data_IF_116210622267
#
_entry.id   IF_116210622267
#
_cell.length_a   1.000
_cell.length_b   1.000
_cell.length_c   1.000
_cell.angle_alpha   90.00
_cell.angle_beta   90.00
_cell.angle_gamma   90.00
#
_symmetry.space_group_name_H-M   'P 1'
#
loop_
_entity.id
_entity.type
_entity.pdbx_description
1 polymer ?
#
# COMPACT_ATOMS: atom_id res chain seq x y z
N UNK A 1 -3.88 -4.15 -15.09
CA UNK A 1 -2.22 -4.64 -15.25
C UNK A 1 -2.07 -3.12 -15.79
N UNK A 2 -1.16 -2.61 -14.62
CA UNK A 2 -0.77 -1.09 -14.81
C UNK A 2 0.46 -1.41 -15.97
N UNK A 3 0.50 -0.71 -17.29
CA UNK A 3 1.30 -0.58 -18.44
C UNK A 3 2.50 -0.49 -17.56
N UNK A 4 3.94 -1.30 -17.51
CA UNK A 4 5.02 -0.82 -17.14
C UNK A 4 6.09 -0.18 -17.94
N UNK A 5 6.01 1.19 -17.41
CA UNK A 5 6.53 2.20 -18.00
C UNK A 5 7.95 2.45 -18.22
N UNK A 6 8.79 2.16 -19.24
CA UNK A 6 10.02 1.41 -19.41
C UNK A 6 11.55 2.93 -19.66
N UNK A 7 12.10 3.49 -19.18
CA UNK A 7 12.97 5.02 -19.70
C UNK A 7 13.57 4.30 -21.13
N UNK A 8 13.25 4.45 -22.10
CA UNK A 8 13.59 4.33 -23.61
C UNK A 8 14.81 5.17 -23.78
N UNK A 9 14.84 6.29 -23.05
CA UNK A 9 15.89 7.66 -23.42
C UNK A 9 16.05 8.63 -22.21
N UNK A 10 17.06 8.90 -21.77
CA UNK A 10 17.05 9.96 -20.75
C UNK A 10 18.17 10.91 -21.32
N UNK A 11 17.92 12.22 -21.13
CA UNK A 11 18.65 13.49 -21.66
C UNK A 11 18.27 14.39 -20.78
N UNK A 12 19.51 14.80 -20.25
CA UNK A 12 19.66 16.01 -19.31
C UNK A 12 21.06 17.14 -20.11
N UNK A 13 20.40 18.75 -19.93
CA UNK A 13 21.04 19.45 -20.03
C UNK A 13 21.48 20.43 -18.86
N UNK A 14 22.69 21.17 -18.75
CA UNK A 14 22.96 22.38 -17.73
C UNK A 14 22.20 21.72 -16.18
N UNK A 15 21.95 20.80 -15.83
CA UNK A 15 21.33 20.02 -14.39
C UNK A 15 22.66 19.87 -13.64
N UNK A 16 22.59 20.48 -12.06
CA UNK A 16 23.49 20.00 -11.59
C UNK A 16 25.14 20.19 -11.73
N UNK A 17 25.54 19.15 -12.15
CA UNK A 17 27.18 18.89 -12.43
C UNK A 17 26.99 18.74 -13.99
N UNK A 18 25.62 17.99 -14.61
CA UNK A 18 25.94 17.62 -15.89
C UNK A 18 25.57 18.82 -16.91
N UNK A 19 26.58 18.80 -17.64
CA UNK A 19 26.31 19.94 -18.81
C UNK A 19 25.46 19.00 -20.16
N UNK A 20 25.63 17.98 -20.53
CA UNK A 20 24.86 17.35 -21.54
C UNK A 20 24.98 15.92 -21.16
N UNK A 21 24.06 14.98 -21.39
CA UNK A 21 24.36 13.73 -21.09
C UNK A 21 23.16 13.37 -21.89
N UNK A 22 23.11 12.24 -22.98
CA UNK A 22 21.91 11.35 -23.83
C UNK A 22 22.71 9.94 -23.01
N UNK A 23 21.27 9.24 -22.75
CA UNK A 23 21.31 7.84 -22.31
C UNK A 23 20.44 7.41 -22.98
N UNK A 24 20.54 5.53 -23.29
CA UNK A 24 19.65 4.89 -24.01
C UNK A 24 19.72 3.33 -22.86
N UNK A 25 19.05 3.64 -21.93
CA UNK A 25 19.40 2.21 -21.41
C UNK A 25 19.11 1.03 -22.33
N UNK A 26 19.77 -0.23 -21.64
CA UNK A 26 19.32 -1.50 -22.21
C UNK A 26 18.08 -1.76 -22.25
N UNK A 27 17.29 -2.54 -23.24
CA UNK A 27 16.42 -2.93 -22.82
C UNK A 27 15.75 -4.20 -22.13
N UNK A 28 16.84 -4.59 -21.54
CA UNK A 28 16.54 -5.84 -20.52
C UNK A 28 17.64 -4.86 -19.16
N UNK A 29 17.88 -6.01 -18.57
CA UNK A 29 18.74 -5.83 -17.39
C UNK A 29 19.62 -4.72 -16.98
N UNK A 30 20.76 -4.36 -16.78
CA UNK A 30 20.95 -3.36 -15.71
C UNK A 30 21.41 -2.44 -16.79
N UNK A 31 21.74 -1.31 -16.84
CA UNK A 31 22.44 -0.12 -17.01
C UNK A 31 23.95 0.77 -15.96
N UNK A 32 24.85 0.39 -16.06
CA UNK A 32 25.71 1.04 -15.11
C UNK A 32 26.33 1.93 -15.36
N UNK A 33 26.21 3.13 -14.44
CA UNK A 33 26.70 4.74 -14.89
C UNK A 33 27.98 4.73 -14.25
N UNK A 34 29.05 4.62 -15.02
CA UNK A 34 30.59 4.22 -14.12
C UNK A 34 31.42 5.95 -14.84
N UNK A 35 32.37 6.03 -13.87
CA UNK A 35 33.01 7.10 -13.87
C UNK A 35 33.94 7.43 -12.94
N UNK A 36 35.07 8.96 -12.76
CA UNK A 36 35.79 9.33 -12.16
C UNK A 36 35.20 10.19 -11.25
N UNK A 37 35.43 10.19 -9.79
CA UNK A 37 34.62 11.23 -9.10
C UNK A 37 34.54 12.11 -9.47
N UNK A 38 33.14 13.23 -9.12
CA UNK A 38 33.16 14.46 -9.68
C UNK A 38 32.60 14.88 -11.11
N UNK A 39 32.39 13.32 -11.94
CA UNK A 39 31.93 13.48 -13.35
C UNK A 39 30.29 13.49 -13.19
N UNK A 40 29.98 13.72 -12.07
CA UNK A 40 28.51 14.01 -12.59
C UNK A 40 27.25 12.79 -12.28
N UNK A 41 27.71 11.67 -12.09
CA UNK A 41 27.19 10.25 -12.02
C UNK A 41 26.30 10.45 -10.56
N UNK A 42 26.14 11.06 -9.52
CA UNK A 42 24.93 11.34 -9.05
C UNK A 42 24.33 12.36 -9.31
N UNK A 43 24.61 13.31 -9.93
CA UNK A 43 23.74 14.47 -10.50
C UNK A 43 23.13 13.75 -11.64
N UNK A 44 23.43 13.05 -11.93
CA UNK A 44 22.44 11.91 -13.60
C UNK A 44 21.20 11.66 -12.48
N UNK A 45 21.75 10.83 -11.60
CA UNK A 45 20.69 10.10 -10.88
C UNK A 45 19.82 11.39 -10.36
N UNK A 46 20.23 11.91 -9.54
CA UNK A 46 19.38 13.33 -9.04
C UNK A 46 18.46 14.01 -10.21
N UNK A 47 19.14 14.14 -11.27
CA UNK A 47 18.29 14.64 -12.69
C UNK A 47 17.21 14.08 -12.52
N UNK A 48 17.11 12.73 -12.62
CA UNK A 48 15.89 12.06 -12.65
C UNK A 48 14.95 12.17 -11.52
N UNK A 49 15.34 12.18 -10.27
CA UNK A 49 14.70 12.24 -9.00
C UNK A 49 13.75 13.68 -9.79
N UNK A 50 14.54 15.22 -9.54
CA UNK A 50 14.27 15.86 -9.77
C UNK A 50 13.25 16.04 -10.74
N UNK A 51 13.35 15.29 -11.96
CA UNK A 51 12.23 15.24 -12.81
C UNK A 51 11.14 14.76 -12.17
N UNK A 52 10.87 13.23 -11.46
CA UNK A 52 10.15 12.74 -11.19
C UNK A 52 9.18 12.92 -9.97
N UNK A 53 10.12 13.78 -8.79
CA UNK A 53 10.13 13.95 -7.44
C UNK A 53 10.42 14.90 -7.08
N UNK A 54 9.94 16.14 -7.97
CA UNK A 54 10.44 17.31 -7.49
C UNK A 54 10.21 18.02 -6.10
N UNK A 55 9.20 17.60 -5.64
CA UNK A 55 8.64 18.25 -4.04
C UNK A 55 9.90 17.61 -3.21
N UNK A 56 10.20 16.28 -3.03
CA UNK A 56 10.61 16.18 -2.64
C UNK A 56 12.26 15.93 -2.54
N UNK A 57 12.54 16.05 -4.23
CA UNK A 57 14.25 16.10 -4.91
C UNK A 57 14.39 17.79 -4.33
N UNK A 58 13.92 18.62 -4.19
CA UNK A 58 13.94 20.29 -4.29
C UNK A 58 14.53 20.52 -2.52
N UNK A 59 14.23 19.59 -1.84
CA UNK A 59 14.29 19.74 -0.29
C UNK A 59 15.73 19.39 -0.18
N UNK A 60 16.12 18.41 -1.48
CA UNK A 60 17.64 18.10 -0.70
C UNK A 60 18.59 19.12 -1.84
N UNK A 61 17.92 19.78 -2.70
CA UNK A 61 18.92 20.65 -3.92
C UNK A 61 18.33 21.50 -4.34
N UNK A 62 19.05 22.55 -3.52
CA UNK A 62 18.25 24.09 -3.33
C UNK A 62 18.48 24.50 -5.03
N UNK A 63 19.74 24.57 -5.85
CA UNK A 63 19.59 24.80 -7.12
C UNK A 63 20.39 24.42 -7.78
N UNK A 64 19.00 23.73 -8.70
CA UNK A 64 18.90 22.49 -9.67
C UNK A 64 19.63 22.81 -10.86
N UNK A 65 19.63 24.21 -11.18
CA UNK A 65 20.57 24.88 -12.18
C UNK A 65 22.11 24.43 -12.10
N UNK A 66 22.98 23.76 -13.48
CA UNK A 66 24.50 23.94 -12.84
C UNK A 66 24.46 25.36 -13.46
N UNK A 67 25.61 25.86 -12.25
CA UNK A 67 26.02 26.90 -12.03
C UNK A 67 26.52 27.26 -13.57
N UNK A 68 26.09 28.97 -13.81
CA UNK A 68 26.44 29.82 -14.68
C UNK A 68 25.22 29.30 -15.84
N UNK A 69 24.20 28.72 -15.53
CA UNK A 69 23.52 28.46 -16.09
C UNK A 69 22.20 29.09 -16.40
N UNK A 70 21.35 29.93 -17.19
CA UNK A 70 20.13 30.44 -16.87
C UNK A 70 18.85 29.38 -17.09
N UNK A 71 19.19 28.20 -17.72
CA UNK A 71 18.00 27.45 -18.04
C UNK A 71 18.65 25.75 -18.45
N UNK A 72 17.92 25.00 -17.76
CA UNK A 72 18.23 23.65 -17.89
C UNK A 72 17.17 22.88 -17.42
N UNK A 73 17.54 21.92 -18.27
CA UNK A 73 15.98 20.58 -18.45
C UNK A 73 16.30 19.11 -18.40
N UNK A 74 15.59 18.40 -17.55
CA UNK A 74 15.82 16.90 -17.69
C UNK A 74 14.83 16.58 -18.19
N UNK A 75 14.92 15.41 -19.48
CA UNK A 75 13.76 14.75 -20.46
C UNK A 75 13.89 13.18 -20.29
N UNK A 76 12.58 12.60 -19.59
CA UNK A 76 13.03 11.10 -20.34
C UNK A 76 11.77 10.89 -21.45
N UNK A 77 12.33 9.41 -22.24
CA UNK A 77 11.30 8.98 -23.00
C UNK A 77 10.67 7.49 -22.33
N UNK A 78 9.53 7.34 -21.85
CA UNK A 78 8.87 6.12 -21.37
C UNK A 78 8.12 5.12 -22.47
N UNK A 79 8.56 5.65 -23.53
CA UNK A 79 8.10 4.46 -24.90
C UNK A 79 6.39 5.11 -25.17
N UNK A 80 5.96 4.58 -26.20
CA UNK A 80 4.58 4.75 -26.68
C UNK A 80 4.48 6.53 -27.00
N UNK A 81 5.55 6.97 -27.01
CA UNK A 81 5.40 8.48 -27.25
C UNK A 81 5.14 9.64 -26.30
N UNK A 82 5.23 8.56 -25.18
CA UNK A 82 5.23 9.48 -23.48
C UNK A 82 6.48 9.86 -23.23
N UNK A 83 6.47 11.34 -23.23
CA UNK A 83 7.55 12.41 -23.07
C UNK A 83 7.42 13.07 -22.06
N UNK A 84 8.42 13.02 -20.83
CA UNK A 84 7.97 13.58 -19.17
C UNK A 84 9.17 14.45 -19.75
N UNK A 85 9.23 15.94 -19.42
CA UNK A 85 10.27 17.07 -19.33
C UNK A 85 9.99 18.00 -18.56
N UNK A 86 10.64 18.15 -17.31
CA UNK A 86 11.10 19.08 -16.68
C UNK A 86 12.25 20.31 -17.28
N UNK A 87 11.74 21.37 -17.14
CA UNK A 87 12.36 22.78 -17.22
C UNK A 87 12.83 23.33 -15.95
N UNK A 88 14.21 23.39 -15.95
CA UNK A 88 14.40 24.37 -14.41
C UNK A 88 14.90 26.08 -15.00
N UNK A 89 14.50 27.00 -14.22
CA UNK A 89 14.81 28.42 -14.91
C UNK A 89 15.47 28.90 -13.23
N UNK A 90 16.15 30.23 -13.34
CA UNK A 90 15.91 31.08 -12.27
C UNK A 90 14.69 31.63 -11.37
N UNK A 91 13.55 31.74 -12.64
CA UNK A 91 12.31 31.51 -11.73
C UNK A 91 11.38 30.74 -11.19
N UNK A 92 11.77 29.38 -11.47
CA UNK A 92 10.92 27.99 -10.59
C UNK A 92 11.26 27.16 -12.44
N UNK A 93 10.52 26.22 -12.20
CA UNK A 93 10.53 24.41 -12.79
C UNK A 93 9.13 24.76 -13.75
N UNK A 94 9.43 24.35 -15.04
CA UNK A 94 7.83 23.66 -15.45
C UNK A 94 8.06 22.29 -16.02
N UNK A 95 6.69 21.76 -15.54
CA UNK A 95 6.84 20.62 -15.89
C UNK A 95 5.74 19.97 -17.09
N UNK A 96 6.57 19.66 -18.25
CA UNK A 96 5.47 19.11 -19.61
C UNK A 96 5.46 17.68 -19.50
N UNK A 97 3.95 17.01 -19.79
CA UNK A 97 4.45 15.62 -20.34
C UNK A 97 3.61 15.33 -21.82
N UNK A 98 3.62 14.78 -22.59
CA UNK A 98 3.67 14.98 -23.69
C UNK A 98 3.40 13.14 -24.12
N UNK A 99 2.49 12.77 -25.25
CA UNK A 99 2.18 11.70 -25.59
C UNK A 99 2.06 11.88 -26.88
N UNK A 100 2.66 11.53 -28.01
CA UNK A 100 2.91 12.26 -29.06
C UNK A 100 2.87 13.16 -29.15
N UNK A 101 1.95 14.29 -29.98
CA UNK A 101 1.62 15.54 -30.12
C UNK A 101 0.48 16.09 -29.32
N UNK A 102 0.48 15.14 -28.54
CA UNK A 102 -0.57 16.20 -27.12
C UNK A 102 0.18 15.91 -26.13
N UNK A 103 -0.56 17.66 -25.66
CA UNK A 103 0.37 17.78 -24.08
C UNK A 103 -0.60 17.34 -22.88
N UNK A 104 -0.79 16.68 -22.13
CA UNK A 104 -1.28 16.28 -21.18
C UNK A 104 -1.56 17.26 -20.45
N UNK A 105 -2.80 18.23 -19.82
CA UNK A 105 -2.89 19.71 -19.22
C UNK A 105 -2.76 18.86 -17.43
N UNK A 106 -2.84 18.12 -17.16
CA UNK A 106 -2.40 17.72 -15.44
C UNK A 106 -1.18 16.97 -15.25
N UNK A 107 0.03 17.34 -15.24
CA UNK A 107 1.45 16.34 -16.05
C UNK A 107 1.76 16.18 -14.25
N UNK A 108 1.89 16.81 -13.08
CA UNK A 108 1.73 15.96 -12.01
C UNK A 108 0.99 15.05 -11.55
N UNK A 109 -0.20 15.43 -11.64
CA UNK A 109 -1.23 13.89 -11.57
C UNK A 109 -1.12 13.01 -12.43
N UNK A 110 -0.40 13.41 -13.62
CA UNK A 110 -0.35 12.20 -14.50
C UNK A 110 0.93 11.59 -14.19
N UNK A 111 1.89 11.93 -13.66
CA UNK A 111 3.24 11.53 -13.24
C UNK A 111 2.89 10.72 -12.05
N UNK A 112 1.87 10.99 -10.84
CA UNK A 112 1.80 10.07 -9.83
C UNK A 112 0.82 9.21 -10.35
N UNK A 113 0.29 8.61 -11.44
CA UNK A 113 -0.58 7.68 -11.48
C UNK A 113 0.66 6.74 -12.24
N UNK A 114 1.70 6.93 -12.73
CA UNK A 114 2.68 6.50 -14.22
C UNK A 114 3.89 6.16 -12.58
N UNK A 115 3.95 6.92 -12.11
CA UNK A 115 4.84 6.68 -11.35
C UNK A 115 5.40 5.36 -10.11
N UNK A 116 5.91 4.30 -10.12
CA UNK A 116 5.86 3.42 -9.56
C UNK A 116 5.72 3.83 -8.30
N UNK A 117 4.98 3.40 -7.07
CA UNK A 117 4.88 4.01 -5.60
C UNK A 117 6.03 3.85 -5.18
N UNK A 118 6.97 3.26 -5.64
CA UNK A 118 8.28 2.96 -4.90
C UNK A 118 9.66 3.12 -5.71
N UNK A 119 9.82 4.13 -6.19
CA UNK A 119 11.54 4.34 -6.55
C UNK A 119 12.44 3.95 -4.93
N UNK A 120 12.89 2.89 -4.85
CA UNK A 120 13.34 2.50 -3.21
C UNK A 120 15.11 3.00 -3.40
N UNK A 121 14.87 4.54 -2.97
CA UNK A 121 16.40 4.04 -2.22
C UNK A 121 16.65 3.56 -1.48
N UNK A 122 17.50 2.41 -1.68
CA UNK A 122 18.13 1.19 -0.92
C UNK A 122 18.58 1.56 0.56
N UNK A 123 20.00 3.21 -0.15
CA UNK A 123 20.25 3.97 1.16
C UNK A 123 18.93 4.92 2.08
N UNK A 124 17.92 5.34 1.67
CA UNK A 124 17.27 5.93 2.66
C UNK A 124 16.35 4.81 2.91
N UNK A 125 16.04 3.61 2.63
CA UNK A 125 14.93 2.65 3.34
C UNK A 125 16.03 1.98 4.30
N UNK A 126 16.90 2.02 4.23
CA UNK A 126 18.02 1.19 5.38
C UNK A 126 18.20 2.16 6.65
N UNK A 127 17.83 3.47 6.45
CA UNK A 127 17.80 5.08 7.41
C UNK A 127 16.35 5.09 7.96
N UNK A 128 15.43 4.49 7.04
CA UNK A 128 13.89 4.49 7.50
C UNK A 128 13.31 3.73 8.85
N UNK A 129 12.73 4.71 9.68
CA UNK A 129 11.72 3.72 10.87
C UNK A 129 11.29 2.56 11.02
N UNK A 130 10.95 1.64 11.66
CA UNK A 130 10.75 0.03 11.39
C UNK A 130 9.20 0.32 10.58
N UNK A 131 8.48 1.49 11.44
CA UNK A 131 7.13 1.11 10.92
C UNK A 131 6.56 1.89 9.34
N UNK A 132 7.56 2.94 8.66
CA UNK A 132 8.14 3.46 7.59
C UNK A 132 8.59 1.84 6.84
N UNK A 133 9.15 1.98 7.10
CA UNK A 133 9.68 0.52 6.25
C UNK A 133 8.80 -0.87 5.99
N UNK A 134 7.93 -1.19 7.16
CA UNK A 134 7.05 -1.90 6.96
C UNK A 134 5.46 -1.55 6.34
N UNK A 135 5.38 -0.50 6.04
CA UNK A 135 4.03 0.35 5.29
C UNK A 135 4.33 0.21 3.82
N UNK A 136 6.21 0.59 3.13
CA UNK A 136 7.09 0.64 2.13
C UNK A 136 7.03 -1.07 1.69
N UNK A 137 7.17 -2.03 2.12
CA UNK A 137 7.17 -3.02 2.05
C UNK A 137 6.15 -3.81 1.86
N UNK A 138 4.98 -3.32 2.54
CA UNK A 138 3.53 -4.08 2.17
C UNK A 138 3.23 -2.96 0.82
N UNK A 139 3.42 -2.17 0.78
CA UNK A 139 3.17 -1.38 -0.51
C UNK A 139 3.64 -2.18 -1.85
N UNK A 140 4.89 -2.28 -1.69
CA UNK A 140 6.11 -2.71 -3.04
C UNK A 140 5.07 -3.84 -3.51
N UNK A 141 4.76 -4.82 -1.95
CA UNK A 141 4.72 -6.34 -2.41
C UNK A 141 3.34 -6.25 -3.00
N UNK A 142 2.36 -5.00 -3.17
CA UNK A 142 1.38 -5.29 -3.67
C UNK A 142 0.02 -5.61 -2.61
N UNK A 143 0.39 -6.09 -1.16
CA UNK A 143 -0.58 -6.62 -0.25
C UNK A 143 -1.20 -5.52 0.34
N UNK A 144 -1.34 -4.19 0.15
CA UNK A 144 -2.39 -3.55 0.87
C UNK A 144 -3.89 -3.91 0.98
N UNK A 145 -4.67 -4.91 0.09
CA UNK A 145 -5.46 -4.86 0.04
C UNK A 145 -5.97 -6.02 0.88
N UNK A 146 -4.63 -6.95 0.86
CA UNK A 146 -4.97 -8.17 1.61
C UNK A 146 -5.02 -7.68 2.81
N UNK A 147 -3.66 -7.51 3.71
CA UNK A 147 -3.66 -6.72 4.71
C UNK A 147 -4.70 -5.98 5.35
N UNK A 148 -5.32 -4.98 4.52
CA UNK A 148 -6.66 -4.44 5.20
C UNK A 148 -7.69 -5.41 5.30
N UNK A 149 -7.92 -6.31 4.53
CA UNK A 149 -9.00 -7.45 4.51
C UNK A 149 -9.03 -8.11 5.79
N UNK A 150 -7.47 -8.62 6.34
CA UNK A 150 -7.19 -9.65 7.55
C UNK A 150 -7.29 -8.51 8.55
N UNK A 151 -7.00 -6.98 8.43
CA UNK A 151 -7.07 -6.44 10.14
C UNK A 151 -8.56 -6.66 10.00
N UNK A 152 -9.35 -6.12 9.11
CA UNK A 152 -10.70 -5.93 9.18
C UNK A 152 -11.31 -7.47 9.71
N UNK A 153 -10.95 -8.23 9.39
CA UNK A 153 -11.18 -9.72 9.81
C UNK A 153 -11.13 -10.12 11.56
N UNK A 154 -9.64 -9.63 11.64
CA UNK A 154 -9.28 -9.41 12.91
C UNK A 154 -10.33 -8.23 14.26
N UNK A 155 -10.43 -7.24 13.49
CA UNK A 155 -10.75 -6.52 13.95
C UNK A 155 -12.34 -7.18 14.71
N UNK A 156 -12.89 -7.51 13.82
CA UNK A 156 -14.82 -8.48 13.69
C UNK A 156 -14.58 -9.23 14.43
N UNK A 157 -13.53 -10.38 14.85
CA UNK A 157 -13.50 -11.28 15.34
C UNK A 157 -13.03 -11.04 16.61
N UNK A 158 -12.36 -9.79 17.21
CA UNK A 158 -12.19 -9.23 18.61
C UNK A 158 -13.31 -8.86 18.85
N UNK A 159 -13.94 -8.23 18.04
CA UNK A 159 -15.33 -7.27 18.66
C UNK A 159 -16.71 -8.71 19.09
N UNK A 160 -16.54 -10.13 18.08
CA UNK A 160 -17.56 -10.98 18.59
C UNK A 160 -17.28 -11.67 19.39
N UNK A 161 -15.90 -11.72 20.32
CA UNK A 161 -15.05 -12.40 20.98
C UNK A 161 -15.52 -11.47 22.42
N UNK A 162 -14.99 -10.15 22.23
CA UNK A 162 -15.76 -9.48 23.38
C UNK A 162 -17.40 -9.80 23.79
N UNK A 163 -18.15 -9.32 22.59
CA UNK A 163 -19.39 -9.64 22.98
C UNK A 163 -19.67 -10.99 23.46
N UNK A 164 -19.78 -12.37 23.02
CA UNK A 164 -19.51 -13.33 23.78
C UNK A 164 -19.08 -13.49 25.09
N UNK A 165 -18.34 -13.01 25.37
CA UNK A 165 -17.58 -12.53 26.64
C UNK A 165 -18.42 -12.07 27.46
N UNK A 166 -19.13 -11.08 27.07
CA UNK A 166 -20.19 -10.33 28.17
C UNK A 166 -20.90 -11.56 28.20
N UNK A 167 -21.99 -11.80 26.77
CA UNK A 167 -22.68 -12.62 26.89
C UNK A 167 -23.09 -13.46 28.53
N UNK A 168 -21.62 -14.36 28.01
CA UNK A 168 -21.14 -15.25 28.99
C UNK A 168 -21.16 -15.11 30.19
N UNK A 169 -20.75 -13.94 30.86
CA UNK A 169 -20.69 -13.03 32.16
C UNK A 169 -21.64 -13.13 32.70
N UNK A 170 -22.51 -12.04 31.78
CA UNK A 170 -24.52 -11.67 31.76
C UNK A 170 -24.86 -13.32 32.49
N UNK A 171 -24.69 -14.11 31.34
CA UNK A 171 -25.55 -15.96 31.82
C UNK A 171 -24.91 -16.37 32.95
N UNK A 172 -23.93 -16.50 33.58
CA UNK A 172 -23.42 -16.49 34.32
C UNK A 172 -23.77 -16.01 35.69
N UNK A 173 -23.66 -14.78 35.98
CA UNK A 173 -24.50 -14.11 36.83
C UNK A 173 -25.62 -14.46 37.15
N UNK A 174 -26.55 -14.70 35.86
CA UNK A 174 -28.07 -14.88 36.08
C UNK A 174 -28.05 -16.02 36.53
N UNK A 175 -27.20 -16.79 36.43
CA UNK A 175 -27.62 -18.61 36.73
C UNK A 175 -27.29 -18.42 38.27
N UNK A 176 -25.98 -17.47 38.84
CA UNK A 176 -25.83 -17.82 40.36
C UNK A 176 -27.37 -16.91 41.11
N UNK A 177 -27.82 -16.25 40.38
CA UNK A 177 -29.58 -15.52 41.38
C UNK A 177 -30.19 -16.73 40.91
N UNK A 178 -30.41 -17.86 40.37
CA UNK A 178 -31.55 -18.87 40.34
C UNK A 178 -31.43 -19.68 41.74
N UNK A 179 -32.77 -19.84 42.10
CA UNK A 179 -32.90 -20.26 42.84
C UNK A 179 -32.68 -21.91 43.53
N UNK A 180 -31.94 -22.48 44.18
CA UNK A 180 -32.39 -23.59 44.18
C UNK A 180 -33.03 -24.44 43.66
N UNK A 181 -32.49 -25.57 42.56
CA UNK A 181 -33.31 -26.09 41.89
C UNK A 181 -34.74 -27.01 43.03
N UNK A 182 -35.89 -27.49 42.83
CA UNK A 182 -36.81 -27.98 43.54
C UNK A 182 -36.53 -29.44 44.21
N UNK A 183 -36.68 -29.71 45.27
CA UNK A 183 -36.00 -31.59 46.27
C UNK A 183 -36.71 -32.15 44.91
N UNK A 184 -35.89 -33.26 44.16
CA UNK A 184 -36.51 -34.11 42.90
C UNK A 184 -36.28 -33.93 41.77
N UNK A 185 -35.68 -32.75 41.44
CA UNK A 185 -35.60 -32.28 40.28
C UNK A 185 -34.05 -33.16 39.84
N UNK A 186 -34.62 -34.17 38.48
CA UNK A 186 -33.66 -34.99 38.32
C UNK A 186 -32.17 -34.05 37.71
N UNK A 187 -31.33 -34.52 38.10
CA UNK A 187 -29.70 -34.00 37.57
C UNK A 187 -28.97 -34.26 36.19
N UNK A 188 -30.03 -35.08 35.54
CA UNK A 188 -30.01 -35.07 34.11
C UNK A 188 -30.71 -34.31 32.78
N UNK A 189 -30.64 -34.18 32.28
CA UNK A 189 -31.54 -33.00 31.11
C UNK A 189 -32.52 -33.66 30.67
N UNK A 190 -33.97 -33.84 31.03
CA UNK A 190 -34.88 -34.89 30.82
C UNK A 190 -35.86 -33.94 29.47
N UNK A 191 -35.91 -34.36 28.41
CA UNK A 191 -36.50 -34.22 27.15
C UNK A 191 -38.15 -33.75 27.59
N UNK A 192 -38.81 -33.05 27.21
CA UNK A 192 -40.05 -32.48 27.49
C UNK A 192 -40.73 -33.47 26.69
N UNK A 193 -40.38 -33.89 25.30
CA UNK A 193 -40.83 -34.98 24.19
C UNK A 193 -40.47 -36.31 24.57
N UNK A 194 -39.60 -36.37 25.48
CA UNK A 194 -39.31 -37.71 26.12
C UNK A 194 -40.49 -38.23 26.59
N UNK A 195 -40.55 -36.87 27.96
CA UNK A 195 -41.51 -37.16 29.37
C UNK A 195 -42.83 -37.68 28.57
N UNK A 196 -43.52 -36.61 27.44
CA UNK A 196 -44.91 -36.75 26.83
C UNK A 196 -44.66 -38.29 25.97
N UNK A 197 -43.95 -38.95 25.80
CA UNK A 197 -43.70 -40.20 24.94
C UNK A 197 -44.21 -41.61 25.75
N UNK A 198 -43.36 -41.31 27.20
CA UNK A 198 -43.76 -42.13 27.96
C UNK A 198 -44.87 -41.85 28.86
N UNK A 199 -45.98 -40.79 29.40
CA UNK A 199 -46.90 -40.48 29.53
C UNK A 199 -47.84 -40.96 28.64
N UNK A 200 -48.16 -40.65 27.40
CA UNK A 200 -48.69 -42.00 26.37
C UNK A 200 -48.37 -43.58 26.51
N UNK A 201 -47.52 -43.99 26.84
CA UNK A 201 -47.27 -44.87 26.74
C UNK A 201 -47.85 -45.56 27.72
N UNK A 202 -47.51 -45.35 29.02
CA UNK A 202 -48.30 -45.40 30.18
C UNK A 202 -49.56 -45.35 30.23
N UNK A 203 -50.45 -44.39 29.70
CA UNK A 203 -51.41 -44.18 29.52
C UNK A 203 -52.51 -45.17 28.37
N UNK A 204 -51.48 -45.71 27.48
CA UNK A 204 -52.06 -46.71 26.27
C UNK A 204 -52.02 -48.17 27.46
N UNK A 205 -51.01 -48.56 28.50
CA UNK A 205 -51.19 -49.65 29.11
C UNK A 205 -51.73 -49.55 30.28
N UNK A 206 -52.53 -48.44 30.76
CA UNK A 206 -53.74 -48.31 31.23
C UNK A 206 -54.98 -48.67 30.64
N UNK A 207 -55.39 -48.52 29.67
CA UNK A 207 -55.99 -48.78 28.67
C UNK A 207 -56.23 -49.54 28.87
N UNK A 208 -55.21 -50.73 28.59
CA UNK A 208 -55.69 -52.46 28.46
C UNK A 208 -55.60 -53.11 29.18
N UNK A 209 -55.51 -52.61 30.69
CA UNK A 209 -55.53 -52.79 31.94
C UNK A 209 -56.99 -53.11 32.53
N UNK A 210 -57.82 -52.16 31.77
CA UNK A 210 -59.59 -52.22 31.52
C UNK A 210 -60.15 -53.12 30.84
#
# INVERSE_FOLDING_TARGET
>A
MSEQHRIHSLRVQNVLAVEHVELEPAASGVTIIAGRNGQGKSSLLRAIELLLEYRAAAQKVAEPLRQGQDKGWTELDLGDGLVVRRTFTEKGTTLTVKRGDEVIGSPQSFLDTIRPPDLLDPLAFSGMPPAERRTLMIRVAGLGEELAKAEEMIEAAEAARLSAGREARSAAAAFKELPDAPKGTPDEKVSASALLAELQELQRQHQELK
#
